data_IF_126320163852
#
_entry.id   IF_126320163852
#
_cell.length_a   1.000
_cell.length_b   1.000
_cell.length_c   1.000
_cell.angle_alpha   90.00
_cell.angle_beta   90.00
_cell.angle_gamma   90.00
#
_symmetry.space_group_name_H-M   'P 1'
#
loop_
_entity.id
_entity.type
_entity.pdbx_description
1 polymer ?
#
# COMPACT_ATOMS: atom_id res chain seq x y z
N UNK A 1 65.78 13.74 25.30
CA UNK A 1 66.88 12.63 24.42
C UNK A 1 65.67 12.28 23.77
N UNK A 2 66.13 12.04 22.73
CA UNK A 2 66.28 11.71 21.43
C UNK A 2 65.80 10.53 20.76
N UNK A 3 64.99 10.91 19.67
CA UNK A 3 65.67 10.68 18.46
C UNK A 3 64.37 11.07 17.25
N UNK A 4 64.58 11.43 16.63
CA UNK A 4 64.02 11.50 15.24
C UNK A 4 65.00 10.54 14.52
N UNK A 5 63.54 9.78 13.46
CA UNK A 5 63.86 9.43 12.21
C UNK A 5 62.95 9.40 11.13
N UNK A 6 62.74 10.12 10.14
CA UNK A 6 62.54 10.38 8.79
C UNK A 6 62.12 9.85 7.93
N UNK A 7 61.39 9.88 7.06
CA UNK A 7 60.45 9.00 6.18
C UNK A 7 61.15 8.25 4.96
N UNK A 8 61.40 7.23 4.72
CA UNK A 8 62.09 6.01 3.79
C UNK A 8 61.05 6.61 2.58
N UNK A 9 61.86 7.33 1.42
CA UNK A 9 61.43 7.34 -0.06
C UNK A 9 61.83 6.03 -0.66
N UNK A 10 60.32 5.81 -1.57
CA UNK A 10 59.67 4.72 -1.94
C UNK A 10 60.25 5.05 -3.62
N UNK A 11 60.70 4.39 -4.65
CA UNK A 11 60.91 5.16 -5.66
C UNK A 11 59.95 4.37 -6.52
N UNK A 12 59.38 5.04 -7.83
CA UNK A 12 58.91 4.03 -9.08
C UNK A 12 59.39 2.99 -9.95
N UNK A 13 58.59 2.22 -10.36
CA UNK A 13 59.04 1.34 -11.31
C UNK A 13 58.36 1.17 -11.88
N UNK A 14 58.93 1.37 -13.37
CA UNK A 14 58.36 1.46 -14.71
C UNK A 14 57.30 0.53 -15.23
N UNK A 15 56.61 1.32 -16.41
CA UNK A 15 55.83 1.36 -16.97
C UNK A 15 55.93 0.31 -18.08
N UNK A 16 55.64 -0.80 -18.87
CA UNK A 16 56.00 -1.12 -20.08
C UNK A 16 54.77 -0.65 -21.23
N UNK A 17 55.14 0.03 -22.47
CA UNK A 17 54.71 0.27 -23.48
C UNK A 17 54.12 -1.14 -23.99
N UNK A 18 53.06 -1.12 -24.75
CA UNK A 18 52.91 -1.95 -25.54
C UNK A 18 51.55 -2.04 -26.04
N UNK A 19 50.79 -1.81 -26.98
CA UNK A 19 49.96 -2.78 -28.11
C UNK A 19 48.35 -2.19 -28.26
N UNK A 20 48.35 -1.38 -29.20
CA UNK A 20 46.92 -1.60 -29.33
C UNK A 20 45.91 -2.68 -29.33
N UNK A 21 44.66 -2.49 -29.04
CA UNK A 21 43.93 -2.86 -29.20
C UNK A 21 42.33 -2.80 -29.07
N UNK A 22 41.60 -1.60 -29.16
CA UNK A 22 40.49 -1.47 -28.79
C UNK A 22 39.38 -2.02 -29.75
N UNK A 23 39.21 -2.96 -29.33
CA UNK A 23 37.95 -3.54 -29.46
C UNK A 23 36.65 -2.57 -28.95
N UNK A 24 36.09 -2.25 -29.99
CA UNK A 24 34.71 -1.28 -29.69
C UNK A 24 33.76 -2.62 -29.15
N UNK A 25 33.82 -2.32 -27.80
CA UNK A 25 32.39 -3.22 -27.04
C UNK A 25 31.56 -2.58 -27.64
N UNK A 26 30.55 -3.41 -27.79
CA UNK A 26 28.88 -2.90 -28.71
C UNK A 26 28.40 -2.44 -27.42
N UNK A 27 27.86 -1.02 -27.67
CA UNK A 27 26.44 -0.15 -26.55
C UNK A 27 25.54 -0.73 -26.16
N UNK A 28 25.66 -1.72 -25.02
CA UNK A 28 24.33 -2.33 -24.61
C UNK A 28 23.48 -1.75 -24.60
N UNK A 29 22.20 -1.32 -25.26
CA UNK A 29 21.29 -0.95 -25.65
C UNK A 29 20.47 -1.05 -24.37
N UNK A 30 19.85 -0.10 -23.24
CA UNK A 30 19.07 0.57 -22.28
C UNK A 30 18.29 -0.89 -22.00
N UNK A 31 18.69 -1.67 -21.31
CA UNK A 31 18.20 -3.04 -20.47
C UNK A 31 16.49 -2.27 -20.49
N UNK A 32 15.34 -2.70 -20.50
CA UNK A 32 14.23 -2.40 -20.03
C UNK A 32 14.40 -3.26 -19.47
N UNK A 33 13.99 -2.56 -17.50
CA UNK A 33 14.18 -3.31 -16.79
C UNK A 33 12.66 -4.07 -16.88
N UNK A 34 12.42 -5.49 -16.59
CA UNK A 34 11.34 -6.43 -17.37
C UNK A 34 10.44 -5.41 -15.72
N UNK A 35 9.12 -4.62 -16.31
CA UNK A 35 8.14 -4.20 -15.18
C UNK A 35 7.88 -5.58 -14.67
N UNK A 36 8.01 -4.91 -13.12
CA UNK A 36 7.14 -6.07 -12.23
C UNK A 36 6.07 -6.29 -12.46
N UNK A 37 5.61 -7.57 -12.47
CA UNK A 37 4.46 -7.80 -12.96
C UNK A 37 3.44 -7.70 -11.79
N UNK A 38 3.49 -7.68 -10.68
CA UNK A 38 2.55 -7.60 -9.97
C UNK A 38 3.44 -6.75 -8.63
N UNK A 39 2.72 -5.50 -8.10
CA UNK A 39 3.03 -4.62 -7.31
C UNK A 39 2.02 -4.82 -5.95
N UNK A 40 2.76 -4.80 -4.72
CA UNK A 40 1.92 -5.63 -3.41
C UNK A 40 1.96 -4.45 -2.27
N UNK A 41 1.04 -4.11 -1.62
CA UNK A 41 0.75 -3.44 -0.69
C UNK A 41 -0.06 -4.16 1.07
N UNK A 42 0.87 -3.26 1.96
CA UNK A 42 0.19 -3.45 3.19
C UNK A 42 -0.52 -2.43 3.96
N UNK A 43 -1.66 -2.51 4.53
CA UNK A 43 -1.88 -1.54 5.39
C UNK A 43 -2.20 -1.95 6.74
N UNK A 44 -1.35 -1.30 7.54
CA UNK A 44 -1.65 -0.56 8.83
C UNK A 44 -2.58 0.03 9.47
N UNK A 45 -3.45 -0.17 10.18
CA UNK A 45 -4.97 0.66 11.00
C UNK A 45 -4.18 0.55 12.57
N UNK A 46 -4.46 1.75 12.78
CA UNK A 46 -3.14 1.98 14.31
C UNK A 46 -4.64 2.51 14.84
N UNK A 47 -4.78 2.36 16.02
CA UNK A 47 -5.50 2.36 17.07
C UNK A 47 -6.49 1.74 17.86
N UNK A 48 -6.24 2.17 19.05
CA UNK A 48 -7.22 1.35 19.88
C UNK A 48 -8.67 1.44 20.40
N UNK A 49 -8.95 2.53 19.76
CA UNK A 49 -10.52 2.65 19.41
C UNK A 49 -11.24 1.60 18.26
N UNK A 50 -10.31 1.05 17.61
CA UNK A 50 -10.86 0.09 16.71
C UNK A 50 -10.39 -1.40 17.36
N UNK A 51 -9.65 -1.20 17.93
CA UNK A 51 -9.29 -3.28 19.04
C UNK A 51 -10.07 -3.15 19.47
N UNK A 52 -10.60 -1.86 20.39
CA UNK A 52 -11.89 -2.23 21.68
C UNK A 52 -13.30 -2.40 21.24
N UNK A 53 -13.69 -2.38 19.64
CA UNK A 53 -14.68 -2.37 18.56
C UNK A 53 -15.53 -0.96 19.09
N UNK A 54 -14.83 0.16 19.66
CA UNK A 54 -15.41 1.61 19.53
C UNK A 54 -16.07 1.79 18.61
N UNK A 55 -14.76 1.83 17.49
CA UNK A 55 -15.12 2.58 16.14
C UNK A 55 -14.90 1.23 14.85
N UNK A 56 -15.85 1.40 14.24
CA UNK A 56 -15.71 0.34 12.92
C UNK A 56 -14.47 1.40 12.02
N UNK A 57 -13.28 0.42 11.25
CA UNK A 57 -12.55 0.56 10.58
C UNK A 57 -13.82 0.97 9.26
N UNK A 58 -13.42 2.19 8.31
CA UNK A 58 -13.79 2.41 7.37
C UNK A 58 -12.60 3.01 6.34
N UNK A 59 -11.66 2.67 6.87
CA UNK A 59 -10.49 3.24 5.96
C UNK A 59 -9.57 2.09 4.82
N UNK A 60 -9.78 1.33 5.25
CA UNK A 60 -9.36 -0.34 4.65
C UNK A 60 -10.12 -0.85 3.44
N UNK A 61 -11.03 -0.75 3.87
CA UNK A 61 -12.28 -0.76 2.62
C UNK A 61 -11.56 0.50 1.44
N UNK A 62 -11.73 1.54 1.76
CA UNK A 62 -11.44 2.37 0.43
C UNK A 62 -9.95 2.15 0.16
N UNK A 63 -9.09 1.80 1.11
CA UNK A 63 -7.79 2.01 0.53
C UNK A 63 -7.47 0.61 -0.45
N UNK A 64 -8.57 -0.47 0.03
CA UNK A 64 -7.93 -1.67 -1.01
C UNK A 64 -8.99 -1.39 -2.29
N UNK A 65 -9.82 -0.34 -2.18
CA UNK A 65 -10.82 -0.71 -3.49
C UNK A 65 -9.79 0.72 -4.25
N UNK A 66 -9.36 1.29 -3.73
CA UNK A 66 -8.56 2.43 -4.39
C UNK A 66 -6.74 1.97 -4.92
N UNK A 67 -6.39 1.13 -4.46
CA UNK A 67 -5.47 0.11 -4.43
C UNK A 67 -5.53 -0.98 -5.81
N UNK A 68 -6.62 -1.60 -5.86
CA UNK A 68 -7.49 -2.77 -6.77
C UNK A 68 -7.57 -1.51 -8.23
N UNK A 69 -8.16 -0.50 -8.10
CA UNK A 69 -8.17 0.56 -9.54
C UNK A 69 -6.66 0.81 -10.00
N UNK A 70 -5.30 1.18 -9.10
CA UNK A 70 -3.87 1.76 -9.35
C UNK A 70 -3.40 0.59 -9.65
N UNK A 71 -3.63 -0.95 -9.82
CA UNK A 71 -3.10 -2.45 -9.89
C UNK A 71 -2.44 -2.72 -9.08
N UNK A 72 -2.47 -1.95 -7.80
CA UNK A 72 -1.38 -2.38 -6.52
C UNK A 72 -2.64 -3.59 -5.65
N UNK A 73 -1.71 -4.77 -5.57
CA UNK A 73 -2.41 -5.72 -4.90
C UNK A 73 -2.63 -5.87 -3.24
N UNK A 74 -3.29 -5.83 -2.38
CA UNK A 74 -3.15 -5.33 -1.19
C UNK A 74 -3.20 -7.05 -0.86
N UNK A 75 -2.21 -7.73 -0.03
CA UNK A 75 -1.92 -8.36 0.55
C UNK A 75 -2.22 -8.65 1.87
N UNK A 76 -1.61 -8.29 2.71
CA UNK A 76 -2.14 -7.67 3.50
C UNK A 76 -2.97 -6.53 4.53
N UNK A 77 -3.44 -6.69 5.74
CA UNK A 77 -4.14 -6.04 6.22
C UNK A 77 -3.94 -6.04 8.02
N UNK A 78 -3.17 -4.97 8.83
CA UNK A 78 -2.61 -5.32 10.28
C UNK A 78 -3.70 -4.43 11.15
N UNK A 79 -4.10 -4.61 12.17
CA UNK A 79 -4.73 -3.43 13.52
C UNK A 79 -3.55 -3.61 14.55
N UNK A 80 -3.27 -2.77 14.63
CA UNK A 80 -2.25 -2.74 16.15
C UNK A 80 -2.60 -1.33 16.81
N UNK A 81 -2.17 -1.77 18.61
CA UNK A 81 -2.35 -0.59 19.27
C UNK A 81 -1.41 0.49 19.10
N UNK A 82 -2.14 1.15 19.98
CA UNK A 82 -1.30 2.97 19.90
C UNK A 82 0.08 2.17 20.82
N UNK A 83 0.70 1.84 20.18
CA UNK A 83 2.28 1.38 21.32
C UNK A 83 3.52 1.61 20.11
N UNK A 84 4.29 2.58 20.67
CA UNK A 84 5.40 2.55 20.18
C UNK A 84 6.44 1.71 19.37
N UNK A 85 6.48 0.70 20.37
CA UNK A 85 7.51 -0.56 19.96
C UNK A 85 6.70 -1.55 18.46
N UNK A 86 5.05 -1.58 19.21
CA UNK A 86 4.15 -2.20 18.21
C UNK A 86 4.51 -1.79 16.88
N UNK A 87 4.35 -0.23 16.59
CA UNK A 87 4.42 0.36 15.70
C UNK A 87 5.64 -0.06 14.98
N UNK A 88 6.94 0.16 15.70
CA UNK A 88 8.03 0.34 15.09
C UNK A 88 8.43 -1.03 14.19
N UNK A 89 8.30 -2.17 15.19
CA UNK A 89 8.49 -3.79 14.57
C UNK A 89 7.23 -3.66 13.32
N UNK A 90 6.14 -3.08 13.60
CA UNK A 90 5.11 -3.56 12.40
C UNK A 90 5.20 -3.09 10.94
N UNK A 91 6.12 -1.59 11.13
CA UNK A 91 6.06 -1.09 10.44
C UNK A 91 7.84 -1.44 9.58
N UNK A 92 8.68 -2.13 9.99
CA UNK A 92 10.17 -2.39 9.80
C UNK A 92 9.73 -3.77 9.32
N UNK A 93 9.10 -4.70 9.67
CA UNK A 93 8.47 -6.26 8.84
C UNK A 93 7.88 -5.57 7.78
N UNK A 94 6.68 -4.71 7.77
CA UNK A 94 5.84 -4.60 6.55
C UNK A 94 6.54 -3.98 5.21
N UNK A 95 7.21 -2.77 5.60
CA UNK A 95 8.27 -1.90 4.44
C UNK A 95 9.28 -3.06 3.92
N UNK A 96 9.66 -4.02 4.82
CA UNK A 96 10.68 -5.15 3.95
C UNK A 96 9.76 -5.75 3.18
N UNK A 97 8.68 -6.26 3.30
CA UNK A 97 8.21 -7.68 2.58
C UNK A 97 7.43 -7.19 1.57
N UNK A 98 6.66 -5.73 1.23
CA UNK A 98 5.77 -5.04 0.31
C UNK A 98 6.43 -4.05 -0.62
N UNK A 99 6.10 -3.56 -1.30
CA UNK A 99 6.75 -2.46 -1.84
C UNK A 99 6.04 -1.43 -1.95
N UNK A 100 4.63 -1.37 -0.94
CA UNK A 100 3.63 0.10 -0.60
C UNK A 100 3.35 -0.74 0.63
N UNK A 101 3.37 0.71 1.54
CA UNK A 101 3.01 0.15 3.01
C UNK A 101 1.84 1.40 3.30
N UNK A 102 0.91 1.26 3.87
CA UNK A 102 -0.32 2.33 4.16
C UNK A 102 -0.59 2.64 5.59
N UNK A 103 -0.35 3.88 6.45
CA UNK A 103 -0.87 3.84 7.85
C UNK A 103 -1.95 4.32 7.51
N UNK A 104 -2.86 4.11 8.64
CA UNK A 104 -3.93 4.94 8.92
C UNK A 104 -3.92 5.23 10.40
N UNK A 105 -4.12 6.24 10.86
CA UNK A 105 -4.27 6.36 12.68
C UNK A 105 -3.36 7.27 12.99
N UNK A 106 -3.33 7.45 14.47
CA UNK A 106 -2.14 8.14 15.35
C UNK A 106 -1.30 9.36 14.86
N UNK A 107 -1.67 10.48 14.22
CA UNK A 107 -1.54 11.42 13.64
C UNK A 107 -2.01 12.48 14.13
N UNK A 108 -2.54 12.79 14.70
CA UNK A 108 -3.40 13.81 15.35
C UNK A 108 -2.79 14.68 16.35
N UNK A 109 -3.47 15.33 17.28
CA UNK A 109 -2.82 16.36 18.34
C UNK A 109 -2.75 15.67 19.44
N UNK A 110 -3.50 14.74 19.92
CA UNK A 110 -3.58 14.40 21.23
C UNK A 110 -2.27 13.96 21.57
N UNK A 111 -2.10 12.71 22.99
CA UNK A 111 -1.14 12.28 23.34
C UNK A 111 -0.53 10.59 22.71
N UNK A 112 -1.71 10.12 22.48
CA UNK A 112 -1.69 9.01 21.94
C UNK A 112 -1.32 8.84 20.26
N UNK A 113 -1.29 10.69 19.81
CA UNK A 113 -1.33 10.19 18.31
C UNK A 113 0.35 10.40 17.94
N UNK A 114 1.26 8.83 18.37
CA UNK A 114 2.34 8.79 18.32
C UNK A 114 3.10 8.25 16.70
N UNK A 115 1.81 7.80 16.04
CA UNK A 115 2.80 7.08 15.12
C UNK A 115 3.92 8.22 14.14
N UNK A 116 3.88 9.31 13.73
CA UNK A 116 4.87 10.28 13.11
C UNK A 116 6.19 9.57 14.28
N UNK A 117 6.24 9.61 15.33
CA UNK A 117 7.49 8.96 16.25
C UNK A 117 8.03 8.14 16.08
N UNK A 118 6.92 6.86 16.16
CA UNK A 118 7.15 5.57 16.06
C UNK A 118 7.85 5.52 14.70
N UNK A 119 7.47 6.12 13.67
CA UNK A 119 7.66 5.70 11.93
C UNK A 119 8.73 6.69 11.82
N UNK A 120 9.44 7.36 12.41
CA UNK A 120 10.81 8.27 12.68
C UNK A 120 11.78 7.19 13.32
N UNK A 121 11.43 6.75 14.44
CA UNK A 121 12.08 5.52 15.31
C UNK A 121 12.34 4.60 14.15
N UNK A 122 11.28 3.90 13.46
CA UNK A 122 11.49 2.87 12.71
C UNK A 122 12.50 3.11 11.38
N UNK A 123 12.66 4.26 10.68
CA UNK A 123 13.60 4.61 9.57
C UNK A 123 14.91 5.04 10.26
N UNK A 124 14.52 5.98 11.97
CA UNK A 124 16.38 5.59 12.37
C UNK A 124 16.78 7.33 12.09
N UNK A 125 15.58 8.57 11.74
CA UNK A 125 15.61 9.43 11.61
C UNK A 125 15.17 10.38 12.54
N UNK A 126 15.54 11.79 12.81
CA UNK A 126 14.35 12.87 13.66
C UNK A 126 13.00 13.54 13.18
N UNK A 127 12.55 13.87 14.20
CA UNK A 127 11.19 14.54 13.81
C UNK A 127 11.55 16.06 13.51
N UNK A 128 11.08 16.40 12.09
CA UNK A 128 11.68 17.75 11.97
C UNK A 128 10.15 18.14 11.76
N UNK A 129 9.77 20.10 12.71
CA UNK A 129 9.06 20.56 11.65
C UNK A 129 9.14 20.93 10.16
N UNK A 130 8.06 20.67 9.53
CA UNK A 130 7.98 21.29 8.28
C UNK A 130 7.32 22.64 8.15
N UNK A 131 8.67 23.81 7.81
CA UNK A 131 7.78 25.34 8.12
C UNK A 131 7.07 25.78 7.22
N UNK A 132 6.47 25.08 5.80
CA UNK A 132 5.73 25.39 4.68
C UNK A 132 4.29 24.90 5.31
N UNK A 133 3.81 23.67 6.14
CA UNK A 133 2.92 23.31 6.90
C UNK A 133 2.65 23.95 8.05
N UNK A 134 3.68 24.42 8.70
CA UNK A 134 3.89 25.16 9.62
C UNK A 134 3.10 26.68 9.33
N UNK A 135 3.20 27.30 8.86
CA UNK A 135 2.88 28.48 7.81
C UNK A 135 1.40 28.38 7.75
N UNK A 136 1.52 27.42 6.89
CA UNK A 136 -0.10 27.07 6.41
C UNK A 136 -0.95 26.76 7.75
N UNK A 137 -1.04 26.08 8.68
CA UNK A 137 -1.45 25.47 9.48
C UNK A 137 -2.09 26.94 10.20
N UNK A 138 -0.50 27.47 11.07
CA UNK A 138 -1.02 28.83 11.74
C UNK A 138 -1.42 29.83 10.99
N UNK A 139 -1.85 30.33 9.68
CA UNK A 139 -2.63 31.00 8.71
C UNK A 139 -4.34 30.81 8.93
N UNK A 140 -4.15 29.55 9.27
CA UNK A 140 -6.15 28.91 9.12
C UNK A 140 -6.88 29.26 10.86
N UNK A 141 -5.83 29.10 12.01
CA UNK A 141 -6.32 29.19 13.38
C UNK A 141 -6.43 30.69 13.29
N UNK A 142 -7.23 30.95 14.55
CA UNK A 142 -6.97 32.25 15.07
C UNK A 142 -6.18 32.33 15.60
N UNK A 143 -5.57 33.38 15.97
CA UNK A 143 -4.51 34.02 16.78
C UNK A 143 -4.94 33.21 18.61
N UNK A 144 -3.59 32.29 19.04
CA UNK A 144 -4.07 31.42 20.25
C UNK A 144 -4.84 30.16 20.34
N UNK A 145 -4.76 30.01 19.04
CA UNK A 145 -5.42 28.12 18.70
C UNK A 145 -4.47 27.10 18.20
N UNK A 146 -3.32 28.14 17.39
CA UNK A 146 -2.41 27.46 17.08
C UNK A 146 -1.36 26.74 18.22
N UNK A 147 -1.64 25.94 18.95
CA UNK A 147 -1.31 25.71 20.23
C UNK A 147 -0.44 24.68 20.20
N UNK A 148 0.74 24.14 20.96
CA UNK A 148 1.77 23.26 20.90
C UNK A 148 1.12 21.98 20.79
N UNK A 149 0.05 21.53 20.82
CA UNK A 149 -0.69 20.43 20.53
C UNK A 149 -0.81 20.14 18.88
N UNK A 150 -1.58 21.21 18.62
CA UNK A 150 -1.82 21.18 16.46
C UNK A 150 -0.69 21.53 16.43
N UNK A 151 0.71 22.36 16.63
CA UNK A 151 2.10 22.38 16.20
C UNK A 151 2.63 21.01 16.10
N UNK A 152 2.35 19.73 17.06
CA UNK A 152 2.65 18.65 16.90
C UNK A 152 2.71 18.28 15.27
N UNK A 153 1.48 17.98 14.80
CA UNK A 153 1.13 17.99 13.44
C UNK A 153 2.08 18.69 12.36
N UNK A 154 2.50 19.71 12.56
CA UNK A 154 4.01 19.84 11.83
C UNK A 154 4.94 19.21 11.71
N UNK A 155 5.24 18.32 12.47
CA UNK A 155 6.40 17.78 12.88
C UNK A 155 6.53 16.17 12.41
N UNK A 156 6.89 16.08 10.69
CA UNK A 156 7.34 14.34 10.01
C UNK A 156 8.62 14.27 9.74
N UNK A 157 9.23 12.93 9.66
CA UNK A 157 10.21 12.45 9.82
C UNK A 157 11.34 13.02 8.82
N UNK A 158 12.85 13.18 9.16
CA UNK A 158 13.68 13.74 8.04
C UNK A 158 13.96 12.94 6.68
N UNK A 159 13.66 13.88 5.76
CA UNK A 159 13.61 13.01 4.14
C UNK A 159 12.22 12.54 3.95
N UNK A 160 10.91 13.11 4.88
CA UNK A 160 10.01 12.78 4.31
C UNK A 160 9.38 13.64 3.18
N UNK A 161 8.46 13.20 2.51
CA UNK A 161 7.46 13.98 1.73
C UNK A 161 6.22 14.11 2.26
N UNK A 162 5.50 15.48 2.27
CA UNK A 162 4.25 15.95 2.78
C UNK A 162 2.89 14.97 1.44
N UNK A 163 2.23 14.39 2.40
CA UNK A 163 0.64 14.08 1.83
C UNK A 163 -0.42 15.06 2.28
N UNK A 164 -0.74 16.30 1.39
CA UNK A 164 -1.95 17.05 1.35
C UNK A 164 -3.20 16.36 1.50
N UNK A 165 -3.69 17.27 2.32
CA UNK A 165 -5.19 16.98 2.20
C UNK A 165 -5.83 18.77 1.97
N UNK A 166 -6.97 18.46 1.94
CA UNK A 166 -7.91 19.91 1.22
C UNK A 166 -9.10 20.09 2.85
N UNK A 167 -9.44 18.72 3.47
CA UNK A 167 -9.95 18.82 4.44
C UNK A 167 -9.64 19.51 5.69
N UNK A 168 -8.69 19.35 6.37
CA UNK A 168 -7.40 19.91 7.62
C UNK A 168 -6.29 20.62 7.74
N UNK A 169 -5.61 20.20 6.60
CA UNK A 169 -4.42 20.82 6.16
C UNK A 169 -3.45 20.18 6.62
N UNK A 170 -3.73 19.55 7.64
CA UNK A 170 -2.47 18.75 9.02
C UNK A 170 -2.34 17.73 7.98
N UNK A 171 -1.49 17.55 7.85
CA UNK A 171 -0.64 16.55 6.55
C UNK A 171 -0.29 15.04 7.15
N UNK A 172 -0.84 14.16 6.73
CA UNK A 172 0.16 12.79 5.99
C UNK A 172 1.39 13.15 5.62
N UNK A 173 2.40 12.15 5.46
CA UNK A 173 3.59 12.07 4.71
C UNK A 173 3.93 10.41 4.16
N UNK A 174 4.88 10.57 3.40
CA UNK A 174 5.60 9.34 2.63
C UNK A 174 7.11 9.59 3.19
N UNK A 175 8.08 8.48 3.51
CA UNK A 175 8.98 8.17 3.85
C UNK A 175 9.35 6.77 3.18
N UNK A 176 10.56 6.92 2.16
CA UNK A 176 10.33 5.40 1.46
C UNK A 176 9.06 4.81 0.81
N UNK A 177 8.80 3.67 0.85
CA UNK A 177 7.71 2.89 0.29
C UNK A 177 6.38 3.25 1.69
N UNK A 178 7.13 3.60 2.89
CA UNK A 178 5.64 3.80 3.65
C UNK A 178 5.05 5.43 3.91
N UNK A 179 3.69 4.99 3.85
CA UNK A 179 2.34 6.66 3.38
C UNK A 179 1.54 6.64 4.73
N UNK A 180 1.89 7.70 5.51
CA UNK A 180 1.19 7.28 6.56
C UNK A 180 0.37 8.50 6.82
N UNK A 181 -0.72 8.48 6.66
CA UNK A 181 -2.25 8.89 6.52
C UNK A 181 -3.00 8.98 8.17
N UNK A 182 -4.32 9.87 7.71
CA UNK A 182 -4.97 9.88 8.94
C UNK A 182 -6.14 9.14 9.16
N UNK A 183 -6.33 9.00 10.43
CA UNK A 183 -7.92 7.95 11.10
C UNK A 183 -9.18 8.14 10.49
N UNK A 184 -9.37 9.75 10.47
CA UNK A 184 -10.25 9.78 10.17
C UNK A 184 -11.12 10.00 8.69
N UNK A 185 -12.05 8.87 8.58
CA UNK A 185 -11.87 8.83 7.23
C UNK A 185 -11.93 9.63 5.91
N UNK A 186 -12.69 11.27 6.16
CA UNK A 186 -13.00 12.31 5.46
C UNK A 186 -11.28 12.47 4.96
N UNK A 187 -10.21 12.96 5.80
CA UNK A 187 -9.03 12.95 6.18
C UNK A 187 -8.05 11.99 5.31
N UNK A 188 -8.51 10.99 5.41
CA UNK A 188 -7.30 9.63 4.40
C UNK A 188 -7.66 9.76 3.42
N UNK A 189 -9.13 9.85 3.13
CA UNK A 189 -9.51 9.77 1.64
C UNK A 189 -9.02 10.94 0.89
N UNK A 190 -8.99 12.25 1.79
CA UNK A 190 -8.65 13.23 0.54
C UNK A 190 -6.52 13.11 0.32
N UNK A 191 -6.39 12.36 1.33
CA UNK A 191 -4.73 12.20 1.36
C UNK A 191 -5.02 11.02 0.39
N UNK A 192 -5.64 10.33 0.63
CA UNK A 192 -5.20 9.52 -0.87
C UNK A 192 -5.61 8.91 -2.10
N UNK A 193 -6.53 9.89 -2.40
CA UNK A 193 -6.43 10.85 -3.72
C UNK A 193 -6.01 11.37 -4.30
N UNK A 194 -4.76 12.33 -3.60
CA UNK A 194 -3.70 13.04 -3.47
C UNK A 194 -2.18 11.75 -4.27
N UNK A 195 -2.45 10.49 -3.47
CA UNK A 195 -1.48 9.50 -4.11
C UNK A 195 -1.18 8.97 -5.58
N UNK A 196 -2.36 8.66 -6.17
CA UNK A 196 -2.19 7.50 -7.78
C UNK A 196 -0.44 8.50 -8.35
N UNK A 197 0.07 9.42 -8.54
CA UNK A 197 0.88 9.77 -9.37
C UNK A 197 2.28 9.50 -8.48
N UNK A 198 2.01 8.98 -7.57
CA UNK A 198 3.05 8.35 -6.20
C UNK A 198 3.69 7.19 -6.43
N UNK A 199 2.64 6.72 -6.97
CA UNK A 199 2.53 4.71 -6.82
C UNK A 199 2.62 4.54 -8.42
N UNK A 200 3.38 3.10 -8.73
CA UNK A 200 3.36 2.60 -10.00
C UNK A 200 2.73 1.05 -9.74
N UNK A 201 1.63 1.24 -10.64
CA UNK A 201 0.89 0.23 -10.46
C UNK A 201 1.16 -0.90 -11.68
N UNK A 202 1.06 -2.18 -11.32
CA UNK A 202 0.04 -2.64 -12.47
C UNK A 202 -1.30 -2.79 -13.30
N UNK A 203 -1.70 -3.46 -14.52
CA UNK A 203 -2.50 -3.77 -14.65
C UNK A 203 -3.63 -3.29 -13.88
N UNK A 204 -4.89 -2.52 -14.33
CA UNK A 204 -6.30 -2.53 -13.19
C UNK A 204 -6.44 -3.86 -13.08
N UNK A 205 -7.00 -4.49 -11.90
CA UNK A 205 -7.64 -5.61 -11.45
C UNK A 205 -9.16 -5.59 -11.80
N UNK A 206 -9.09 -6.28 -12.73
CA UNK A 206 -10.87 -6.31 -12.99
C UNK A 206 -11.61 -7.31 -12.06
N UNK A 207 -12.72 -7.34 -12.28
CA UNK A 207 -13.82 -8.24 -11.45
C UNK A 207 -14.77 -8.39 -12.28
N UNK A 208 -14.98 -9.99 -12.57
CA UNK A 208 -16.57 -10.70 -12.89
C UNK A 208 -17.20 -11.24 -11.97
N UNK A 209 -18.27 -10.47 -11.86
CA UNK A 209 -19.04 -11.88 -10.76
C UNK A 209 -20.53 -12.67 -10.73
N UNK A 210 -20.33 -13.65 -10.58
CA UNK A 210 -21.83 -14.65 -11.12
C UNK A 210 -22.37 -15.28 -10.04
N UNK A 211 -23.52 -14.25 -9.85
CA UNK A 211 -24.37 -14.88 -8.02
C UNK A 211 -25.43 -15.36 -8.67
N UNK A 212 -25.73 -16.49 -7.66
CA UNK A 212 -26.58 -17.32 -7.75
C UNK A 212 -27.34 -18.18 -6.64
N UNK A 213 -28.33 -18.33 -6.62
CA UNK A 213 -29.58 -18.96 -5.57
C UNK A 213 -29.17 -20.47 -5.67
N UNK A 214 -27.60 -21.09 -5.10
CA UNK A 214 -27.24 -22.23 -4.78
C UNK A 214 -26.22 -21.91 -3.97
N UNK A 215 -26.80 -23.31 -2.60
CA UNK A 215 -25.19 -22.63 -1.55
C UNK A 215 -24.16 -23.18 -2.15
N UNK A 216 -23.22 -22.61 -1.37
CA UNK A 216 -21.63 -23.20 -1.68
C UNK A 216 -21.17 -24.28 -2.05
N UNK A 217 -21.48 -25.38 -1.17
CA UNK A 217 -21.24 -26.90 -1.55
C UNK A 217 -21.48 -27.30 -2.68
N UNK A 218 -22.26 -26.76 -3.22
CA UNK A 218 -23.49 -27.18 -4.66
C UNK A 218 -22.34 -26.73 -5.95
N UNK A 219 -21.23 -25.87 -5.43
CA UNK A 219 -20.69 -25.19 -7.06
C UNK A 219 -19.42 -25.59 -6.68
N UNK A 220 -18.86 -26.43 -5.28
CA UNK A 220 -17.66 -26.06 -4.81
C UNK A 220 -16.63 -26.33 -6.21
N UNK A 221 -16.82 -28.14 -6.42
CA UNK A 221 -15.89 -29.12 -6.91
C UNK A 221 -15.86 -28.11 -8.44
N UNK A 222 -16.74 -27.82 -9.07
CA UNK A 222 -16.63 -27.33 -10.50
C UNK A 222 -16.08 -26.50 -10.60
N UNK A 223 -15.66 -25.11 -9.29
CA UNK A 223 -15.44 -23.76 -9.20
C UNK A 223 -14.03 -24.13 -8.82
N UNK A 224 -13.25 -25.06 -7.95
CA UNK A 224 -12.28 -25.80 -8.09
C UNK A 224 -11.23 -26.05 -9.27
N UNK A 225 -12.15 -26.66 -10.16
CA UNK A 225 -11.66 -27.29 -11.40
C UNK A 225 -11.37 -25.98 -11.86
N UNK A 226 -12.21 -24.77 -11.88
CA UNK A 226 -12.27 -23.83 -13.33
C UNK A 226 -11.04 -23.23 -12.85
N UNK A 227 -11.02 -22.84 -11.03
CA UNK A 227 -9.77 -22.34 -10.07
C UNK A 227 -8.02 -23.04 -11.18
N UNK A 228 -8.57 -24.58 -11.34
CA UNK A 228 -7.33 -24.77 -11.69
C UNK A 228 -6.54 -24.48 -13.02
N UNK A 229 -7.68 -24.59 -14.10
CA UNK A 229 -7.75 -24.32 -15.10
C UNK A 229 -7.08 -22.67 -15.62
N UNK A 230 -7.64 -21.54 -14.72
CA UNK A 230 -7.17 -20.45 -14.85
C UNK A 230 -6.16 -20.41 -13.37
N UNK A 231 -5.17 -20.41 -13.82
CA UNK A 231 -4.32 -20.03 -12.27
C UNK A 231 -3.51 -18.79 -12.09
N UNK A 232 -3.93 -17.62 -13.35
CA UNK A 232 -3.69 -16.45 -12.99
C UNK A 232 -5.21 -15.64 -12.53
N UNK A 233 -6.16 -16.39 -12.48
CA UNK A 233 -7.22 -15.76 -12.21
C UNK A 233 -7.72 -15.84 -10.45
N UNK A 234 -7.61 -15.06 -9.77
CA UNK A 234 -8.45 -14.93 -8.16
C UNK A 234 -9.61 -15.51 -8.07
N UNK A 235 -10.19 -16.66 -7.87
CA UNK A 235 -11.87 -17.29 -7.94
C UNK A 235 -11.95 -17.32 -5.78
N UNK A 236 -13.04 -16.70 -5.41
CA UNK A 236 -13.89 -16.28 -4.40
C UNK A 236 -15.27 -16.59 -4.49
N UNK A 237 -15.55 -17.45 -3.30
CA UNK A 237 -16.79 -17.59 -3.07
C UNK A 237 -17.58 -17.13 -2.02
N UNK A 238 -18.22 -16.36 -2.13
CA UNK A 238 -19.26 -15.08 -1.04
C UNK A 238 -20.44 -15.82 -1.04
N UNK A 239 -21.01 -16.36 0.27
CA UNK A 239 -22.36 -16.66 0.47
C UNK A 239 -23.12 -15.37 0.82
N UNK A 240 -24.08 -15.51 0.27
CA UNK A 240 -25.31 -14.33 0.90
C UNK A 240 -26.84 -14.99 1.13
N UNK A 241 -27.26 -14.08 1.94
CA UNK A 241 -28.99 -14.17 2.29
C UNK A 241 -29.76 -13.15 1.93
N UNK A 242 -30.57 -13.33 0.23
CA UNK A 242 -31.29 -12.04 -0.12
C UNK A 242 -32.73 -12.82 -0.32
N UNK A 243 -33.72 -11.93 -0.04
CA UNK A 243 -34.95 -12.07 -0.37
C UNK A 243 -35.62 -13.27 0.56
N UNK A 244 -35.05 -13.84 1.69
CA UNK A 244 -35.91 -15.31 2.03
C UNK A 244 -35.04 -16.34 1.22
N UNK A 245 -33.71 -16.15 0.57
CA UNK A 245 -33.12 -17.25 -0.21
C UNK A 245 -31.62 -17.43 0.27
N UNK A 246 -31.20 -18.23 0.24
CA UNK A 246 -29.27 -19.02 0.05
C UNK A 246 -28.52 -18.31 -0.76
N UNK A 247 -27.73 -17.80 -1.37
CA UNK A 247 -27.01 -17.72 -2.47
C UNK A 247 -25.75 -17.36 -2.04
N UNK A 248 -24.73 -17.87 -3.69
CA UNK A 248 -23.28 -17.96 -3.40
C UNK A 248 -23.45 -16.75 -4.63
N UNK A 249 -22.30 -15.71 -4.57
CA UNK A 249 -21.65 -14.70 -5.14
C UNK A 249 -20.25 -15.73 -5.49
N UNK A 250 -20.08 -15.97 -6.98
CA UNK A 250 -18.74 -15.94 -7.58
C UNK A 250 -17.63 -15.01 -8.20
N UNK A 251 -17.11 -14.85 -7.40
CA UNK A 251 -16.08 -14.00 -7.94
C UNK A 251 -14.78 -14.36 -8.49
N UNK A 252 -14.32 -13.75 -9.63
CA UNK A 252 -13.35 -14.11 -10.75
C UNK A 252 -12.67 -12.49 -10.38
N UNK A 253 -11.18 -12.27 -10.27
CA UNK A 253 -10.41 -11.29 -10.43
C UNK A 253 -9.44 -11.51 -11.18
N UNK A 254 -8.96 -10.48 -12.19
CA UNK A 254 -7.58 -11.03 -12.83
C UNK A 254 -7.47 -9.43 -13.91
N UNK A 255 -6.33 -9.59 -14.44
CA UNK A 255 -5.85 -8.44 -15.36
C UNK A 255 -5.79 -8.51 -16.82
N UNK A 256 -6.22 -9.51 -16.97
CA UNK A 256 -6.73 -10.29 -18.71
C UNK A 256 -7.77 -10.01 -18.74
N UNK A 257 -8.26 -9.34 -19.49
CA UNK A 257 -10.04 -9.01 -19.61
C UNK A 257 -10.42 -10.29 -20.63
N UNK A 258 -9.50 -11.11 -21.54
CA UNK A 258 -10.19 -11.95 -22.42
C UNK A 258 -10.35 -13.74 -21.79
N UNK A 259 -9.39 -13.72 -20.96
CA UNK A 259 -9.13 -14.56 -20.03
C UNK A 259 -10.33 -14.42 -18.81
N UNK A 260 -10.51 -13.60 -18.21
CA UNK A 260 -11.23 -13.28 -17.05
C UNK A 260 -12.76 -13.63 -17.74
N UNK A 261 -13.20 -13.25 -18.89
CA UNK A 261 -14.40 -13.05 -19.85
C UNK A 261 -14.53 -14.48 -19.81
N UNK A 262 -13.64 -14.95 -20.66
CA UNK A 262 -13.73 -16.78 -21.34
C UNK A 262 -13.88 -17.53 -19.67
N UNK A 263 -13.27 -17.28 -18.16
CA UNK A 263 -13.14 -17.37 -17.35
C UNK A 263 -15.16 -17.77 -16.88
N UNK A 264 -15.50 -16.70 -17.12
CA UNK A 264 -16.46 -16.06 -16.64
C UNK A 264 -18.00 -16.56 -17.54
N UNK A 265 -17.54 -16.97 -18.77
CA UNK A 265 -18.70 -17.35 -19.83
C UNK A 265 -18.65 -18.93 -19.15
N UNK A 266 -17.56 -19.93 -18.88
CA UNK A 266 -17.42 -21.44 -18.46
C UNK A 266 -18.47 -21.61 -17.27
N UNK A 267 -17.88 -20.30 -16.19
CA UNK A 267 -18.53 -20.61 -14.85
C UNK A 267 -19.73 -20.48 -14.76
N UNK A 268 -20.31 -19.47 -15.76
CA UNK A 268 -22.19 -19.45 -16.21
C UNK A 268 -22.82 -20.58 -16.32
N UNK A 269 -21.84 -21.19 -17.71
CA UNK A 269 -21.93 -22.96 -18.38
C UNK A 269 -22.14 -23.50 -16.90
N UNK A 270 -21.16 -23.65 -16.23
CA UNK A 270 -21.55 -24.42 -15.25
C UNK A 270 -22.71 -24.30 -14.17
N UNK A 271 -22.70 -22.96 -13.75
CA UNK A 271 -23.79 -22.93 -12.66
C UNK A 271 -25.33 -23.06 -13.84
N UNK A 272 -25.46 -22.93 -14.71
CA UNK A 272 -26.91 -23.75 -15.78
C UNK A 272 -26.66 -25.06 -15.50
N UNK A 273 -25.40 -25.88 -15.91
CA UNK A 273 -25.70 -26.99 -15.54
C UNK A 273 -26.17 -27.74 -14.88
N UNK A 274 -25.82 -27.07 -13.51
CA UNK A 274 -26.29 -27.45 -12.00
C UNK A 274 -27.71 -26.82 -11.78
N UNK A 275 -28.68 -26.84 -12.94
CA UNK A 275 -29.56 -25.99 -12.50
C UNK A 275 -30.73 -24.97 -12.53
N UNK A 276 -29.57 -23.84 -11.98
CA UNK A 276 -29.59 -22.70 -12.17
C UNK A 276 -29.00 -21.43 -12.78
N UNK A 277 -30.38 -20.22 -13.01
CA UNK A 277 -30.06 -19.08 -13.53
C UNK A 277 -28.65 -17.96 -12.88
N UNK A 278 -27.63 -17.70 -13.18
CA UNK A 278 -27.29 -16.17 -12.75
C UNK A 278 -28.06 -15.40 -12.58
N UNK A 279 -28.06 -14.68 -11.45
CA UNK A 279 -28.56 -13.21 -11.08
C UNK A 279 -28.32 -11.90 -11.63
N UNK A 280 -28.85 -11.33 -11.67
CA UNK A 280 -28.32 -9.63 -11.98
C UNK A 280 -27.76 -9.11 -10.58
N UNK A 281 -26.37 -8.35 -10.74
CA UNK A 281 -25.65 -8.12 -9.98
C UNK A 281 -26.60 -6.87 -9.04
N UNK A 282 -27.00 -6.77 -7.88
CA UNK A 282 -27.91 -5.90 -7.21
C UNK A 282 -27.27 -4.70 -7.75
N UNK A 283 -27.91 -3.06 -7.59
CA UNK A 283 -27.32 -2.50 -8.07
C UNK A 283 -26.86 -1.24 -6.60
N UNK A 284 -25.26 -1.05 -6.42
CA UNK A 284 -24.75 -0.49 -5.50
C UNK A 284 -24.88 0.03 -4.93
#
# INVERSE_FOLDING_TARGET
MVDWLAPRRVRPTNCPRGGDNYALAAAGGPQFMSAKSEYTAAVVVIGNEILSGRTQDANLQYLAQKLTDWGVRLREARVIPDIEDVIVRTINEVRAAFDYVFTTGGIGPTHDDITADAVAKAFGVKLVCHQETFKKMEAVYKPGEFNAARQKMCYIPEGASVIENAVSIAPGFQIGNVFVLAGVPAIMRAMTDTLKNRLVGGPPIQARTVSVYLAEGVVADGFAALQKKYPAIDMGSYPFYRAGRFGTSLVLRGTETASLDRAAAELTALVRSLGAEPQPEPAQ
#
